data_IF_391673221140
#
_entry.id   IF_391673221140
#
_cell.length_a   1.000
_cell.length_b   1.000
_cell.length_c   1.000
_cell.angle_alpha   90.00
_cell.angle_beta   90.00
_cell.angle_gamma   90.00
#
_symmetry.space_group_name_H-M   'P 1'
#
loop_
_entity.id
_entity.type
_entity.pdbx_description
1 polymer ?
#
# COMPACT_ATOMS: atom_id res chain seq x y z
N UNK A 1 -20.14 -15.10 16.10
CA UNK A 1 -19.53 -14.83 14.92
C UNK A 1 -20.02 -15.74 14.08
N UNK A 2 -20.68 -14.41 13.27
CA UNK A 2 -21.82 -15.38 12.08
C UNK A 2 -20.53 -15.17 10.72
N UNK A 3 -19.91 -16.28 10.25
CA UNK A 3 -18.96 -16.04 9.25
C UNK A 3 -19.95 -16.51 7.99
N UNK A 4 -20.80 -15.96 7.96
CA UNK A 4 -21.11 -16.72 6.60
C UNK A 4 -20.20 -16.32 5.25
N UNK A 5 -20.53 -17.68 4.62
CA UNK A 5 -19.55 -17.64 3.33
C UNK A 5 -19.98 -16.85 2.06
N UNK A 6 -20.84 -16.26 2.46
CA UNK A 6 -21.51 -15.25 1.04
C UNK A 6 -20.25 -14.36 0.53
N UNK A 7 -20.47 -14.09 -0.90
CA UNK A 7 -19.26 -13.76 -1.41
C UNK A 7 -19.17 -11.94 -0.87
N UNK A 8 -20.72 -11.84 -0.17
CA UNK A 8 -20.92 -10.25 0.43
C UNK A 8 -20.52 -10.52 1.63
N UNK A 9 -20.23 -11.29 2.62
CA UNK A 9 -19.75 -11.33 4.30
C UNK A 9 -17.97 -10.89 3.60
N UNK A 10 -17.57 -11.63 2.97
CA UNK A 10 -15.91 -11.39 2.10
C UNK A 10 -16.29 -10.19 1.91
N UNK A 11 -16.56 -9.73 1.23
CA UNK A 11 -16.33 -7.55 1.09
C UNK A 11 -16.89 -7.33 2.18
N UNK A 12 -17.28 -7.38 2.93
CA UNK A 12 -17.86 -6.95 4.12
C UNK A 12 -16.21 -6.90 5.56
N UNK A 13 -15.93 -8.13 5.39
CA UNK A 13 -14.87 -8.10 6.34
C UNK A 13 -13.17 -7.80 5.65
N UNK A 14 -12.93 -7.59 4.35
CA UNK A 14 -12.22 -7.07 3.39
C UNK A 14 -12.00 -5.93 3.96
N UNK A 15 -13.37 -5.09 3.56
CA UNK A 15 -13.42 -3.46 3.82
C UNK A 15 -13.10 -3.28 5.16
N UNK A 16 -13.69 -3.67 5.84
CA UNK A 16 -13.77 -3.57 7.56
C UNK A 16 -11.90 -3.65 8.28
N UNK A 17 -11.41 -4.47 7.40
CA UNK A 17 -10.11 -5.56 7.99
C UNK A 17 -9.16 -4.06 7.52
N UNK A 18 -9.04 -3.57 5.67
CA UNK A 18 -8.19 -2.98 5.16
C UNK A 18 -8.51 -1.78 6.47
N UNK A 19 -9.31 -1.29 6.06
CA UNK A 19 -10.06 0.39 6.81
C UNK A 19 -9.37 0.53 7.62
N UNK A 20 -9.76 -0.34 8.94
CA UNK A 20 -9.27 -0.46 10.46
C UNK A 20 -7.96 -0.57 10.34
N UNK A 21 -6.99 -1.56 9.45
CA UNK A 21 -5.80 -1.81 9.64
C UNK A 21 -5.13 0.13 9.03
N UNK A 22 -5.40 0.34 7.75
CA UNK A 22 -5.01 1.61 7.37
C UNK A 22 -5.16 2.56 7.56
N UNK A 23 -6.35 2.88 8.74
CA UNK A 23 -6.84 4.01 9.73
C UNK A 23 -5.75 3.62 10.78
N UNK A 24 -5.32 2.65 11.61
CA UNK A 24 -4.14 2.77 12.28
C UNK A 24 -3.21 2.94 11.96
N UNK A 25 -2.66 2.95 11.17
CA UNK A 25 -1.63 2.77 10.32
C UNK A 25 -1.40 4.37 9.83
N UNK A 26 -2.43 5.15 9.62
CA UNK A 26 -2.45 6.69 9.59
C UNK A 26 -1.96 6.89 7.86
N UNK A 27 -1.69 8.58 7.78
CA UNK A 27 -1.87 9.08 6.58
C UNK A 27 -0.95 8.16 5.91
N UNK A 28 -1.06 8.26 4.63
CA UNK A 28 -0.23 7.82 3.79
C UNK A 28 0.12 6.05 3.68
N UNK A 29 -0.43 5.67 4.44
CA UNK A 29 -0.68 4.09 4.62
C UNK A 29 -1.19 3.14 3.56
N UNK A 30 -0.61 2.14 3.24
CA UNK A 30 -0.80 1.17 2.54
C UNK A 30 -0.81 -0.41 2.70
N UNK A 31 -1.64 -1.10 2.15
CA UNK A 31 -1.09 -2.68 2.43
C UNK A 31 -0.87 -3.37 1.37
N UNK A 32 -0.22 -4.29 1.45
CA UNK A 32 -0.02 -4.98 0.07
C UNK A 32 -1.06 -6.31 -0.04
N UNK A 33 -1.52 -6.62 -0.99
CA UNK A 33 -2.93 -7.70 -0.95
C UNK A 33 -2.54 -8.58 -0.07
N UNK A 34 -1.61 -9.48 -0.29
CA UNK A 34 -1.11 -10.61 0.61
C UNK A 34 -0.99 -10.34 1.92
N UNK A 35 -0.63 -9.20 2.32
CA UNK A 35 -0.97 -8.90 3.83
C UNK A 35 -2.65 -8.83 4.02
N UNK A 36 -3.14 -8.47 3.12
CA UNK A 36 -5.26 -8.56 3.24
C UNK A 36 -5.60 -9.79 3.17
N UNK A 37 -4.85 -10.55 2.60
CA UNK A 37 -5.21 -11.89 2.29
C UNK A 37 -5.06 -12.76 4.14
N UNK A 38 -3.72 -12.31 4.61
CA UNK A 38 -3.58 -12.89 5.93
C UNK A 38 -4.45 -11.91 6.82
N UNK A 39 -4.27 -10.85 6.76
CA UNK A 39 -5.58 -9.76 7.65
C UNK A 39 -7.13 -10.46 7.71
N UNK A 40 -7.52 -10.98 6.77
CA UNK A 40 -8.79 -11.33 6.34
C UNK A 40 -8.96 -12.43 7.40
N UNK A 41 -7.86 -13.71 6.39
CA UNK A 41 -7.84 -15.20 7.62
C UNK A 41 -7.82 -15.13 9.05
N UNK A 42 -6.71 -14.04 9.54
CA UNK A 42 -6.94 -14.08 10.91
C UNK A 42 -7.95 -13.36 11.95
N UNK A 43 -8.44 -12.78 11.03
CA UNK A 43 -10.13 -12.38 11.72
C UNK A 43 -11.17 -12.90 11.53
N UNK A 44 -11.01 -14.49 10.24
CA UNK A 44 -12.21 -15.49 10.39
C UNK A 44 -11.82 -16.46 10.87
N UNK A 45 -10.87 -16.54 11.52
CA UNK A 45 -10.08 -17.96 12.77
C UNK A 45 -10.46 -19.02 11.39
N UNK A 46 -11.71 -19.95 11.57
CA UNK A 46 -11.20 -21.03 11.24
C UNK A 46 -12.22 -21.02 9.82
N UNK A 47 -13.12 -19.80 9.33
CA UNK A 47 -14.14 -19.53 8.45
C UNK A 47 -13.05 -19.16 7.50
N UNK A 48 -11.85 -20.07 6.69
CA UNK A 48 -11.32 -19.39 5.89
C UNK A 48 -11.70 -19.08 4.64
N UNK A 49 -10.94 -18.58 3.70
CA UNK A 49 -11.02 -17.53 2.58
C UNK A 49 -10.08 -18.23 1.67
N UNK A 50 -9.47 -18.55 0.54
CA UNK A 50 -8.66 -18.56 -0.50
C UNK A 50 -8.60 -16.52 -1.23
N UNK A 51 -7.16 -16.78 -1.76
CA UNK A 51 -6.51 -15.93 -2.43
C UNK A 51 -7.38 -15.45 -3.87
N UNK A 52 -8.27 -16.09 -4.44
CA UNK A 52 -8.92 -15.73 -5.19
C UNK A 52 -10.20 -15.15 -4.75
N UNK A 53 -10.64 -15.66 -3.56
CA UNK A 53 -11.90 -14.86 -2.89
C UNK A 53 -11.52 -13.30 -2.69
N UNK A 54 -10.15 -13.42 -1.83
CA UNK A 54 -9.84 -12.08 -1.63
C UNK A 54 -9.64 -11.06 -2.89
N UNK A 55 -9.17 -11.08 -4.04
CA UNK A 55 -9.02 -10.79 -4.83
C UNK A 55 -10.24 -10.01 -5.06
N UNK A 56 -11.35 -11.14 -5.30
CA UNK A 56 -12.28 -10.90 -6.07
C UNK A 56 -13.18 -9.64 -5.00
N UNK A 57 -13.25 -9.80 -3.63
CA UNK A 57 -13.87 -8.86 -2.82
C UNK A 57 -13.22 -7.87 -3.09
N UNK A 58 -11.33 -7.45 -3.06
CA UNK A 58 -10.70 -6.29 -3.19
C UNK A 58 -11.12 -5.45 -4.45
N UNK A 59 -10.97 -6.06 -5.65
CA UNK A 59 -11.85 -5.80 -6.82
C UNK A 59 -13.48 -5.14 -6.66
N UNK A 60 -14.27 -5.41 -6.08
CA UNK A 60 -15.34 -5.02 -5.67
C UNK A 60 -15.35 -3.68 -4.55
N UNK A 61 -14.18 -3.51 -3.98
CA UNK A 61 -14.27 -2.77 -2.68
C UNK A 61 -13.47 -1.49 -3.70
N UNK A 62 -12.87 -1.91 -4.58
CA UNK A 62 -11.69 -0.77 -5.38
C UNK A 62 -12.39 -0.22 -6.49
N UNK A 63 -14.17 -0.01 -6.59
CA UNK A 63 -14.75 0.23 -7.65
C UNK A 63 -14.93 2.09 -7.65
N UNK A 64 -15.14 2.82 -8.66
CA UNK A 64 -14.58 4.02 -8.53
C UNK A 64 -16.41 4.29 -7.20
N UNK A 65 -16.13 5.26 -6.73
CA UNK A 65 -16.88 5.60 -5.15
C UNK A 65 -16.97 4.20 -4.16
N UNK A 66 -15.99 3.57 -4.45
CA UNK A 66 -15.53 2.39 -3.00
C UNK A 66 -14.85 3.04 -1.70
N UNK A 67 -14.72 2.14 -1.12
CA UNK A 67 -14.34 3.09 0.23
C UNK A 67 -12.09 2.27 -0.08
N UNK A 68 -12.07 1.96 -0.89
CA UNK A 68 -10.82 1.62 -0.70
C UNK A 68 -9.96 1.59 -2.73
N UNK A 69 -8.52 1.56 -2.59
CA UNK A 69 -8.07 2.27 -3.72
C UNK A 69 -7.02 0.82 -3.69
N UNK A 70 -7.31 0.35 -5.16
CA UNK A 70 -5.82 -0.37 -5.60
C UNK A 70 -4.41 0.11 -6.49
N UNK A 71 -3.19 -0.11 -6.04
CA UNK A 71 -2.79 0.19 -7.38
C UNK A 71 -1.54 -0.98 -7.87
N UNK A 72 -1.06 -1.46 -8.85
CA UNK A 72 0.01 -2.01 -9.25
C UNK A 72 0.88 -1.27 -8.95
N UNK A 73 2.43 -2.27 -8.82
CA UNK A 73 3.56 -1.74 -8.25
C UNK A 73 5.10 -2.26 -8.71
N UNK A 74 5.54 -1.81 -9.90
CA UNK A 74 6.77 -2.56 -10.70
C UNK A 74 6.14 -3.35 -11.45
N UNK A 75 7.02 -3.82 -12.16
CA UNK A 75 6.45 -5.05 -13.28
C UNK A 75 6.19 -6.52 -12.90
N UNK A 76 6.59 -7.09 -11.90
CA UNK A 76 6.33 -7.93 -11.29
C UNK A 76 5.01 -8.08 -10.40
N UNK A 77 4.16 -6.98 -10.00
CA UNK A 77 2.53 -7.26 -10.28
C UNK A 77 2.17 -7.27 -8.97
N UNK A 78 2.76 -6.71 -7.70
CA UNK A 78 2.35 -6.25 -6.80
C UNK A 78 1.59 -5.52 -6.35
N UNK A 79 0.59 -5.55 -5.43
CA UNK A 79 -1.22 -4.58 -5.50
C UNK A 79 -0.74 -4.02 -4.00
N UNK A 80 -0.79 -2.88 -4.24
CA UNK A 80 -0.94 -2.11 -2.68
C UNK A 80 -2.49 -1.82 -2.68
N UNK A 81 -2.93 -1.42 -1.56
CA UNK A 81 -4.17 -1.64 -0.99
C UNK A 81 -3.91 -0.21 -0.12
N UNK A 82 -4.74 0.76 -0.47
CA UNK A 82 -4.98 2.50 -0.44
C UNK A 82 -6.54 2.91 0.11
N UNK A 83 -6.65 3.81 1.03
CA UNK A 83 -8.26 4.19 0.94
C UNK A 83 -8.23 4.88 0.18
N UNK A 84 -9.53 4.97 -0.12
CA UNK A 84 -10.12 5.83 -1.37
C UNK A 84 -9.93 7.37 -1.57
N UNK A 85 -9.90 7.80 -0.81
CA UNK A 85 -9.95 9.45 0.41
C UNK A 85 -8.64 9.73 0.13
N UNK A 86 -7.71 8.81 0.17
CA UNK A 86 -6.29 8.91 0.46
C UNK A 86 -6.16 9.34 -0.85
N UNK A 87 -5.34 11.30 -1.28
CA UNK A 87 -4.94 11.38 -2.32
C UNK A 87 -3.14 10.89 -2.48
N UNK A 88 -2.89 11.37 -3.83
CA UNK A 88 -1.22 10.72 -3.89
C UNK A 88 -0.69 11.62 -3.32
N UNK A 89 -0.59 13.33 -2.70
CA UNK A 89 -0.50 14.33 -2.51
C UNK A 89 -0.32 13.70 -0.84
N UNK A 90 -1.02 13.35 -0.21
CA UNK A 90 -1.03 12.83 1.30
C UNK A 90 -0.37 11.61 0.96
N UNK A 91 -0.37 10.25 0.20
CA UNK A 91 0.48 9.34 0.46
C UNK A 91 2.38 9.71 0.23
N UNK A 92 2.34 11.05 -0.67
CA UNK A 92 4.27 11.41 -0.98
C UNK A 92 4.45 12.13 0.12
N UNK A 93 3.84 13.19 0.77
CA UNK A 93 3.99 13.89 2.14
C UNK A 93 4.83 12.82 2.83
N UNK A 94 4.65 11.83 3.49
CA UNK A 94 5.67 11.65 4.53
C UNK A 94 7.59 10.94 3.75
N UNK A 95 7.51 10.98 2.54
CA UNK A 95 8.61 10.93 1.63
C UNK A 95 9.19 12.10 0.97
N UNK A 96 8.41 13.12 1.43
CA UNK A 96 8.61 14.28 0.83
C UNK A 96 9.35 15.01 1.94
N UNK A 97 8.93 15.28 3.30
CA UNK A 97 9.24 15.26 4.48
C UNK A 97 10.73 14.76 4.77
N UNK A 98 10.87 13.76 4.30
CA UNK A 98 12.26 12.91 4.78
C UNK A 98 13.72 13.13 4.09
N UNK A 99 13.05 13.61 2.51
CA UNK A 99 14.10 14.36 1.59
C UNK A 99 14.29 15.70 2.12
N UNK A 100 14.08 16.40 2.91
CA UNK A 100 14.67 17.56 3.33
C UNK A 100 15.84 17.28 3.93
N UNK A 101 16.00 16.12 4.66
CA UNK A 101 17.35 16.13 6.12
C UNK A 101 18.38 14.90 5.08
N UNK A 102 17.56 14.29 4.04
CA UNK A 102 19.02 13.17 3.36
C UNK A 102 17.75 12.50 2.26
N UNK A 103 18.39 11.73 1.28
CA UNK A 103 18.31 10.71 0.33
C UNK A 103 17.54 9.76 0.73
N UNK A 104 16.35 9.36 0.10
CA UNK A 104 15.79 8.10 0.38
C UNK A 104 16.16 7.16 -0.02
N UNK A 105 16.18 5.77 1.24
CA UNK A 105 16.42 4.54 0.91
C UNK A 105 15.14 3.53 1.31
N UNK A 106 15.09 2.51 0.75
CA UNK A 106 13.92 1.71 1.17
C UNK A 106 14.55 0.80 3.26
N UNK A 107 15.52 1.23 3.39
CA UNK A 107 15.52 0.78 4.83
C UNK A 107 14.92 1.83 5.85
N UNK A 108 15.93 3.17 5.46
CA UNK A 108 15.32 4.24 5.85
C UNK A 108 13.95 4.69 5.92
N UNK A 109 13.27 4.53 5.17
CA UNK A 109 12.13 4.95 4.95
C UNK A 109 10.97 3.82 5.74
N UNK A 110 11.60 2.40 5.78
CA UNK A 110 11.10 1.78 6.60
C UNK A 110 11.58 1.69 8.27
N UNK A 111 12.31 1.89 8.56
CA UNK A 111 12.53 2.08 9.70
C UNK A 111 12.05 3.85 10.54
N UNK A 112 11.72 4.95 9.55
CA UNK A 112 11.35 6.35 10.06
C UNK A 112 9.62 5.68 10.21
N UNK A 113 9.05 5.02 8.92
CA UNK A 113 7.90 4.85 8.88
C UNK A 113 6.97 3.67 9.72
N UNK A 114 7.88 3.12 10.52
CA UNK A 114 7.88 1.70 10.95
C UNK A 114 6.82 0.57 10.71
N UNK A 115 7.61 0.51 9.28
CA UNK A 115 7.16 -0.54 8.11
C UNK A 115 8.12 -1.50 7.56
N UNK A 116 7.55 -2.34 7.07
CA UNK A 116 8.65 -3.61 6.48
C UNK A 116 9.53 -2.75 5.05
N UNK A 117 10.71 -3.35 4.80
CA UNK A 117 11.27 -2.82 4.32
C UNK A 117 11.08 -3.28 2.15
N UNK A 118 9.70 -4.39 2.22
CA UNK A 118 9.02 -4.34 1.17
C UNK A 118 7.85 -3.11 1.25
N UNK A 119 7.43 -3.07 1.73
CA UNK A 119 6.16 -1.89 2.37
C UNK A 119 6.43 -0.38 1.64
N UNK A 120 8.08 -0.24 1.66
CA UNK A 120 9.10 0.61 1.51
C UNK A 120 9.45 0.82 0.75
N UNK A 121 10.14 -0.14 -0.25
CA UNK A 121 10.46 -0.42 -1.71
C UNK A 121 9.43 -0.06 -2.54
N UNK A 122 8.24 -0.23 -2.25
CA UNK A 122 6.38 -0.44 -3.34
C UNK A 122 6.51 1.27 -3.18
N UNK A 123 6.23 1.96 -1.81
CA UNK A 123 6.27 3.59 -1.80
C UNK A 123 7.28 4.28 -2.83
N UNK A 124 8.21 3.80 -2.88
CA UNK A 124 9.52 4.29 -3.21
C UNK A 124 9.26 4.32 -4.33
N UNK A 125 9.04 2.94 -5.37
CA UNK A 125 8.77 2.89 -6.48
C UNK A 125 7.05 3.37 -7.13
N UNK A 126 6.34 3.28 -6.08
CA UNK A 126 5.29 4.22 -6.63
C UNK A 126 5.27 5.94 -6.90
N UNK A 127 6.14 6.44 -6.48
CA UNK A 127 6.62 7.98 -6.23
C UNK A 127 7.00 7.96 -7.24
N UNK A 128 8.32 6.94 -7.53
CA UNK A 128 9.09 7.18 -8.65
C UNK A 128 8.06 6.75 -10.29
N UNK A 129 7.47 6.09 -10.14
CA UNK A 129 6.62 5.72 -11.36
C UNK A 129 5.62 6.89 -11.97
N UNK A 130 5.35 7.74 -10.60
CA UNK A 130 4.56 9.21 -10.57
C UNK A 130 5.46 10.23 -11.07
N UNK A 131 6.73 10.16 -11.13
CA UNK A 131 7.62 11.15 -11.04
C UNK A 131 8.08 11.87 -9.73
N UNK A 132 7.35 11.82 -8.93
CA UNK A 132 7.77 12.77 -7.68
C UNK A 132 9.15 12.18 -7.28
N UNK A 133 10.04 11.74 -7.41
CA UNK A 133 10.97 10.98 -7.00
C UNK A 133 11.83 10.30 -8.19
N UNK A 134 13.32 10.92 -8.36
CA UNK A 134 14.25 9.84 -9.43
C UNK A 134 15.23 9.27 -7.88
N UNK A 135 15.47 8.05 -9.18
CA UNK A 135 16.14 6.93 -8.86
C UNK A 135 17.81 7.02 -9.07
N UNK A 136 18.66 7.18 -8.14
CA UNK A 136 20.08 6.70 -7.80
C UNK A 136 20.62 5.45 -8.03
N UNK A 137 20.88 4.60 -8.17
CA UNK A 137 21.37 3.42 -8.46
C UNK A 137 22.75 3.27 -8.35
N UNK A 138 23.48 3.42 -6.45
CA UNK A 138 24.58 3.14 -7.15
C UNK A 138 24.92 2.20 -6.46
N UNK A 139 26.51 1.34 -6.48
CA UNK A 139 26.93 0.31 -6.15
C UNK A 139 26.79 -0.80 -4.76
N UNK A 140 26.15 0.29 -3.51
CA UNK A 140 26.03 -0.42 -2.65
C UNK A 140 24.72 -0.07 -1.69
N UNK A 141 23.85 0.78 -2.52
CA UNK A 141 22.19 0.81 -2.25
C UNK A 141 21.85 1.71 -3.36
N UNK A 142 20.35 1.40 -3.49
CA UNK A 142 19.65 2.62 -3.99
C UNK A 142 18.80 3.50 -3.34
N UNK A 143 19.54 4.48 -3.93
CA UNK A 143 19.01 6.18 -3.19
C UNK A 143 17.42 6.82 -4.05
N UNK A 144 16.96 7.57 -3.47
CA UNK A 144 15.70 8.15 -4.20
C UNK A 144 15.89 9.68 -3.55
N UNK A 145 15.99 10.81 -4.57
CA UNK A 145 15.81 12.35 -4.24
C UNK A 145 14.52 12.84 -4.73
N UNK A 146 13.94 13.65 -4.46
CA UNK A 146 13.37 14.55 -5.29
C UNK A 146 13.37 14.96 -6.77
N UNK A 147 12.38 14.87 -7.26
CA UNK A 147 12.48 15.02 -8.79
C UNK A 147 12.29 16.31 -8.86
N UNK A 148 13.36 17.27 -9.52
CA UNK A 148 13.81 18.31 -10.10
C UNK A 148 13.82 18.68 -11.56
N UNK A 149 13.47 17.65 -12.37
CA UNK A 149 13.24 17.13 -14.10
C UNK A 149 11.92 17.68 -14.55
N UNK A 150 10.69 17.38 -13.70
CA UNK A 150 9.48 17.45 -14.03
C UNK A 150 9.17 18.43 -14.47
N UNK A 151 9.70 19.45 -14.55
CA UNK A 151 9.70 21.06 -15.12
C UNK A 151 9.86 21.03 -16.73
N UNK A 152 11.31 20.34 -17.17
CA UNK A 152 11.79 19.87 -18.32
C UNK A 152 10.98 18.94 -19.41
#
# INVERSE_FOLDING_TARGET
>A
MSGGKTKDDIVADVTKVCTAALEKKGRGAMLLMHDVFCLVNRARGTALVSPEEVISALRKCSKPGGPLRTRKLGSVGAIAVALARTSDAEMDAPLLNMLEEAPLSAFRVSTELKITVAEARYLLQDAEQRAVIVRDDAPECVYFYRNFFNDF
#
